data_IF_928479071273
#
_entry.id   IF_928479071273
#
_cell.length_a   1.000
_cell.length_b   1.000
_cell.length_c   1.000
_cell.angle_alpha   90.00
_cell.angle_beta   90.00
_cell.angle_gamma   90.00
#
_symmetry.space_group_name_H-M   'P 1'
#
loop_
_entity.id
_entity.type
_entity.pdbx_description
1 polymer ?
#
# COMPACT_ATOMS: atom_id res chain seq x y z
N UNK A 1 -22.25 68.93 -27.75
CA UNK A 1 -21.22 68.46 -27.53
C UNK A 1 -20.79 67.45 -26.20
N UNK A 2 -22.17 67.16 -25.65
CA UNK A 2 -21.73 66.09 -24.53
C UNK A 2 -21.59 64.61 -24.92
N UNK A 3 -21.81 64.13 -25.97
CA UNK A 3 -22.57 63.26 -26.29
C UNK A 3 -21.04 62.04 -27.09
N UNK A 4 -20.04 63.51 -27.32
CA UNK A 4 -19.06 62.49 -27.85
C UNK A 4 -17.80 62.25 -27.16
N UNK A 5 -17.82 62.62 -25.49
CA UNK A 5 -17.00 62.24 -24.67
C UNK A 5 -17.27 60.85 -23.75
N UNK A 6 -18.47 60.52 -23.79
CA UNK A 6 -18.98 59.48 -23.15
C UNK A 6 -18.75 58.11 -24.17
N UNK A 7 -18.94 58.13 -25.26
CA UNK A 7 -18.26 57.15 -26.27
C UNK A 7 -16.69 56.61 -26.07
N UNK A 8 -15.90 58.04 -26.34
CA UNK A 8 -14.37 57.41 -25.65
C UNK A 8 -14.17 56.33 -24.67
N UNK A 9 -14.63 56.54 -23.64
CA UNK A 9 -14.91 56.41 -22.30
C UNK A 9 -15.28 55.17 -22.47
N UNK A 10 -16.64 54.35 -23.10
CA UNK A 10 -16.72 52.79 -23.29
C UNK A 10 -15.67 52.04 -24.45
N UNK A 11 -15.20 52.56 -25.37
CA UNK A 11 -14.26 52.46 -26.03
C UNK A 11 -12.79 51.61 -25.15
N UNK A 12 -12.57 52.80 -24.49
CA UNK A 12 -11.11 52.69 -23.40
C UNK A 12 -11.48 51.53 -22.29
N UNK A 13 -12.84 50.70 -21.56
CA UNK A 13 -13.34 50.34 -20.89
C UNK A 13 -13.33 48.41 -21.42
N UNK A 14 -13.57 48.57 -23.23
CA UNK A 14 -13.88 47.29 -23.14
C UNK A 14 -12.40 46.73 -23.98
N UNK A 15 -11.59 47.46 -24.56
CA UNK A 15 -10.35 47.23 -25.09
C UNK A 15 -9.63 47.03 -23.77
N UNK A 16 -9.69 47.52 -22.37
CA UNK A 16 -8.83 47.00 -21.08
C UNK A 16 -9.26 45.45 -21.05
N UNK A 17 -10.85 45.35 -20.73
CA UNK A 17 -11.45 43.91 -20.52
C UNK A 17 -10.89 43.18 -21.77
N UNK A 18 -10.52 43.05 -22.89
CA UNK A 18 -10.24 42.64 -23.89
C UNK A 18 -8.82 41.84 -23.87
N UNK A 19 -7.87 43.04 -23.23
CA UNK A 19 -6.24 42.54 -23.30
C UNK A 19 -6.42 41.67 -21.87
N UNK A 20 -7.56 41.76 -20.71
CA UNK A 20 -6.68 41.48 -19.50
C UNK A 20 -7.83 39.70 -19.57
N UNK A 21 -8.70 39.47 -20.71
CA UNK A 21 -9.05 38.18 -21.27
C UNK A 21 -8.05 37.62 -21.97
N UNK A 22 -7.40 38.32 -23.09
CA UNK A 22 -6.17 37.70 -23.99
C UNK A 22 -5.13 37.32 -22.56
N UNK A 23 -4.49 37.78 -22.22
CA UNK A 23 -3.63 37.60 -20.78
C UNK A 23 -4.13 36.56 -19.62
N UNK A 24 -5.30 36.04 -19.40
CA UNK A 24 -6.03 34.62 -18.91
C UNK A 24 -5.56 33.91 -19.75
N UNK A 25 -6.33 34.19 -20.82
CA UNK A 25 -6.03 32.79 -21.65
C UNK A 25 -4.45 32.42 -22.22
N UNK A 26 -3.34 33.15 -22.17
CA UNK A 26 -2.41 32.77 -22.58
C UNK A 26 -1.74 32.07 -21.25
N UNK A 27 -1.37 32.95 -20.07
CA UNK A 27 -1.48 32.37 -19.01
C UNK A 27 -1.84 30.80 -18.79
N UNK A 28 -3.65 30.76 -18.71
CA UNK A 28 -3.70 29.37 -18.88
C UNK A 28 -3.45 28.48 -20.05
N UNK A 29 -3.20 28.35 -21.18
CA UNK A 29 -2.61 28.08 -22.41
C UNK A 29 -0.88 27.76 -21.97
N UNK A 30 -0.06 28.83 -21.67
CA UNK A 30 1.68 27.92 -21.07
C UNK A 30 1.45 27.27 -19.49
N UNK A 31 -0.25 27.11 -19.33
CA UNK A 31 0.17 26.28 -17.67
C UNK A 31 0.12 24.81 -18.24
N UNK A 32 -1.17 24.64 -19.23
CA UNK A 32 -1.70 23.53 -20.05
C UNK A 32 -0.28 22.55 -20.63
N UNK A 33 -0.11 23.50 -21.61
CA UNK A 33 1.68 23.25 -22.48
C UNK A 33 2.71 22.40 -21.34
N UNK A 34 3.10 23.61 -20.32
CA UNK A 34 3.75 23.16 -18.80
C UNK A 34 3.50 21.34 -18.75
N UNK A 35 2.28 21.31 -18.22
CA UNK A 35 1.74 20.35 -18.19
C UNK A 35 1.78 18.87 -18.97
N UNK A 36 1.54 19.25 -20.53
CA UNK A 36 1.88 18.02 -21.44
C UNK A 36 2.96 17.74 -21.59
N UNK A 37 3.96 18.81 -21.63
CA UNK A 37 5.47 17.98 -21.59
C UNK A 37 5.79 17.43 -20.02
N UNK A 38 5.07 17.79 -19.00
CA UNK A 38 5.44 16.51 -17.73
C UNK A 38 5.00 15.31 -17.58
N UNK A 39 3.68 15.31 -19.08
CA UNK A 39 3.40 14.13 -18.44
C UNK A 39 4.20 13.37 -19.67
N UNK A 40 4.57 14.01 -20.72
CA UNK A 40 5.15 13.35 -21.46
C UNK A 40 6.50 12.98 -21.07
N UNK A 41 7.13 13.69 -20.58
CA UNK A 41 8.56 13.70 -19.92
C UNK A 41 8.53 12.30 -19.14
N UNK A 42 7.53 12.13 -18.67
CA UNK A 42 6.85 10.93 -18.06
C UNK A 42 6.84 9.36 -18.54
N UNK A 43 5.73 9.85 -19.31
CA UNK A 43 5.50 8.90 -20.94
C UNK A 43 7.24 8.22 -21.01
N UNK A 44 8.03 9.27 -21.71
CA UNK A 44 9.02 9.05 -21.66
C UNK A 44 9.64 8.10 -20.91
N UNK A 45 9.99 8.61 -19.86
CA UNK A 45 10.82 7.46 -18.71
C UNK A 45 9.82 5.97 -18.61
N UNK A 46 8.82 6.43 -18.88
CA UNK A 46 8.17 4.75 -18.72
C UNK A 46 8.66 3.74 -19.29
N UNK A 47 8.71 4.40 -21.28
CA UNK A 47 9.07 3.66 -22.37
C UNK A 47 10.80 3.29 -21.97
N UNK A 48 11.83 3.83 -21.08
CA UNK A 48 12.81 3.66 -20.87
C UNK A 48 12.71 2.36 -20.22
N UNK A 49 11.87 2.48 -19.55
CA UNK A 49 11.85 1.51 -18.32
C UNK A 49 10.78 0.33 -18.57
N UNK A 50 10.00 0.41 -19.51
CA UNK A 50 9.86 -0.53 -20.49
C UNK A 50 10.53 -1.40 -21.34
N UNK A 51 11.28 -0.56 -22.02
CA UNK A 51 12.75 -1.17 -23.09
C UNK A 51 13.66 -1.71 -22.14
N UNK A 52 14.37 -1.43 -21.13
CA UNK A 52 15.20 -2.19 -19.72
C UNK A 52 14.34 -2.75 -19.14
N UNK A 53 13.18 -3.18 -18.84
CA UNK A 53 13.02 -4.04 -17.78
C UNK A 53 13.35 -5.76 -18.11
N UNK A 54 12.86 -6.17 -19.12
CA UNK A 54 13.96 -7.30 -18.85
C UNK A 54 15.42 -7.86 -18.74
N UNK A 55 16.30 -6.92 -18.93
CA UNK A 55 17.68 -6.73 -18.69
C UNK A 55 17.77 -6.26 -17.25
N UNK A 56 17.05 -5.77 -16.53
CA UNK A 56 16.81 -5.23 -15.25
C UNK A 56 16.67 -6.25 -14.57
N UNK A 57 15.32 -6.92 -14.34
CA UNK A 57 14.40 -7.94 -13.93
C UNK A 57 16.02 -9.15 -14.03
N UNK A 58 16.14 -9.66 -15.31
CA UNK A 58 17.47 -10.85 -15.06
C UNK A 58 18.72 -10.36 -14.50
N UNK A 59 18.89 -9.04 -14.42
CA UNK A 59 19.90 -9.29 -13.68
C UNK A 59 20.28 -8.99 -12.04
N UNK A 60 18.69 -8.18 -11.62
CA UNK A 60 18.27 -8.58 -10.25
C UNK A 60 18.45 -10.25 -9.98
N UNK A 61 17.55 -10.57 -10.70
CA UNK A 61 17.42 -12.52 -10.40
C UNK A 61 18.77 -12.78 -10.22
N UNK A 62 19.55 -12.95 -11.45
CA UNK A 62 21.06 -13.53 -11.28
C UNK A 62 22.02 -12.67 -9.77
N UNK A 63 21.35 -11.85 -9.15
CA UNK A 63 22.06 -11.42 -8.11
C UNK A 63 21.54 -11.25 -7.03
N UNK A 64 20.66 -12.39 -6.71
CA UNK A 64 19.97 -13.14 -5.66
C UNK A 64 19.83 -14.33 -5.35
N UNK A 65 20.58 -14.77 -4.50
CA UNK A 65 20.24 -15.92 -4.46
C UNK A 65 19.00 -16.47 -3.74
N UNK A 66 18.33 -15.88 -3.09
CA UNK A 66 16.72 -16.57 -2.89
C UNK A 66 16.22 -16.25 -4.18
N UNK A 67 16.21 -16.46 -5.40
CA UNK A 67 15.78 -16.85 -6.51
C UNK A 67 16.27 -18.13 -7.21
N UNK A 68 16.77 -19.16 -6.65
CA UNK A 68 17.45 -20.09 -6.87
C UNK A 68 16.72 -21.54 -6.96
N UNK A 69 15.63 -21.25 -5.60
CA UNK A 69 14.60 -21.94 -5.43
C UNK A 69 13.90 -21.87 -6.27
N UNK A 70 13.03 -20.62 -7.27
CA UNK A 70 12.38 -20.61 -7.95
C UNK A 70 12.49 -20.72 -9.22
N UNK A 71 13.95 -20.36 -9.72
CA UNK A 71 14.92 -20.85 -11.36
C UNK A 71 14.55 -22.51 -11.24
N UNK A 72 14.85 -23.28 -10.48
CA UNK A 72 14.66 -24.74 -10.57
C UNK A 72 13.33 -25.51 -10.96
N UNK A 73 12.14 -24.26 -10.46
CA UNK A 73 10.94 -24.84 -10.75
C UNK A 73 9.99 -24.31 -11.74
N UNK A 74 10.28 -22.94 -11.88
CA UNK A 74 9.82 -22.34 -12.66
C UNK A 74 10.70 -20.68 -13.40
N UNK A 75 9.68 -20.48 -14.22
CA UNK A 75 11.00 -19.29 -14.62
C UNK A 75 10.01 -17.77 -14.88
N UNK A 76 11.12 -16.86 -14.38
CA UNK A 76 10.79 -15.72 -14.22
C UNK A 76 10.48 -15.07 -15.75
N UNK A 77 9.66 -14.97 -15.90
CA UNK A 77 9.10 -13.74 -16.94
C UNK A 77 8.95 -12.50 -16.91
N UNK A 78 9.38 -11.72 -17.67
CA UNK A 78 9.14 -10.28 -17.93
C UNK A 78 8.53 -9.97 -18.83
N UNK A 79 7.13 -9.08 -19.14
CA UNK A 79 6.23 -9.22 -20.26
C UNK A 79 5.72 -7.75 -20.23
N UNK A 80 6.69 -7.15 -20.78
CA UNK A 80 6.31 -5.59 -21.29
C UNK A 80 5.00 -5.73 -22.39
N UNK A 81 3.98 -5.28 -22.12
CA UNK A 81 3.03 -5.03 -22.50
C UNK A 81 2.02 -6.10 -22.46
N UNK A 82 1.92 -6.86 -21.04
CA UNK A 82 1.35 -7.58 -20.43
C UNK A 82 1.40 -9.21 -21.01
N UNK A 83 0.76 -10.76 -20.23
CA UNK A 83 1.28 -11.84 -20.00
C UNK A 83 0.40 -12.04 -21.64
N UNK A 84 -1.23 -11.51 -21.65
CA UNK A 84 -1.72 -11.97 -22.76
C UNK A 84 -1.05 -11.80 -23.98
N UNK A 85 0.35 -11.62 -24.00
CA UNK A 85 0.81 -10.91 -25.70
C UNK A 85 -0.06 -9.96 -25.78
N UNK A 86 -0.30 -9.10 -24.89
CA UNK A 86 -1.22 -7.74 -25.93
C UNK A 86 0.27 -6.85 -25.86
N UNK A 87 -0.18 -5.87 -26.44
CA UNK A 87 0.81 -4.40 -27.13
C UNK A 87 0.51 -3.40 -26.42
N UNK A 88 -0.23 -3.80 -25.27
CA UNK A 88 -0.56 -2.57 -24.25
C UNK A 88 0.85 -2.09 -23.66
N UNK A 89 1.64 -0.56 -24.75
CA UNK A 89 2.54 0.14 -23.98
C UNK A 89 2.72 0.56 -22.53
N UNK A 90 1.81 0.64 -21.99
CA UNK A 90 1.37 1.08 -20.72
C UNK A 90 1.58 -0.04 -19.59
N UNK A 91 1.87 -1.09 -19.76
CA UNK A 91 1.63 -1.93 -18.82
C UNK A 91 3.07 -3.14 -19.26
N UNK A 92 3.55 -3.55 -18.01
CA UNK A 92 4.26 -4.08 -17.92
C UNK A 92 4.36 -5.17 -16.57
N UNK A 93 4.19 -6.38 -16.74
CA UNK A 93 4.29 -7.45 -16.05
C UNK A 93 5.79 -8.79 -15.34
N UNK A 94 6.28 -8.66 -14.53
CA UNK A 94 7.39 -9.44 -13.41
C UNK A 94 6.63 -10.50 -12.93
N UNK A 95 6.59 -11.75 -13.04
CA UNK A 95 6.26 -12.92 -12.56
C UNK A 95 6.51 -14.35 -12.59
N UNK A 96 6.87 -15.04 -11.68
CA UNK A 96 7.31 -16.62 -11.46
C UNK A 96 5.87 -16.94 -12.77
N UNK A 97 6.16 -18.19 -13.43
CA UNK A 97 5.53 -19.12 -14.59
C UNK A 97 4.87 -20.26 -12.87
N UNK A 98 4.02 -20.22 -13.88
CA UNK A 98 2.83 -21.68 -13.17
C UNK A 98 4.04 -22.61 -13.00
N UNK A 99 3.74 -22.98 -11.89
CA UNK A 99 4.33 -24.49 -11.15
C UNK A 99 3.26 -25.46 -10.97
N UNK A 100 3.52 -27.17 -11.28
CA UNK A 100 2.37 -27.93 -10.50
C UNK A 100 3.07 -28.27 -9.36
N UNK A 101 2.26 -28.42 -8.40
CA UNK A 101 2.63 -28.10 -6.52
C UNK A 101 2.38 -29.82 -6.54
N UNK A 102 1.02 -30.46 -7.21
CA UNK A 102 0.60 -31.92 -6.62
C UNK A 102 -0.47 -32.71 -8.05
N UNK A 103 -0.36 -33.75 -8.17
CA UNK A 103 -1.07 -34.53 -8.65
C UNK A 103 -2.92 -34.79 -7.74
N UNK A 104 -3.72 -34.65 -8.11
CA UNK A 104 -5.11 -35.00 -7.58
C UNK A 104 -5.99 -35.72 -8.60
N UNK A 105 -5.80 -37.42 -7.72
CA UNK A 105 -6.65 -38.06 -8.25
C UNK A 105 -8.11 -38.14 -7.86
N UNK A 106 -9.03 -37.75 -9.04
CA UNK A 106 -10.43 -37.98 -8.52
C UNK A 106 -11.10 -39.00 -9.12
N UNK A 107 -12.34 -39.32 -8.75
CA UNK A 107 -12.71 -40.60 -9.34
C UNK A 107 -12.86 -40.30 -10.85
N UNK A 108 -12.93 -39.18 -11.79
CA UNK A 108 -12.81 -39.44 -13.16
C UNK A 108 -11.84 -38.83 -13.72
N UNK A 109 -10.63 -39.03 -13.22
CA UNK A 109 -9.62 -38.58 -13.68
C UNK A 109 -8.58 -37.75 -12.66
N UNK A 110 -7.36 -37.84 -13.02
CA UNK A 110 -6.24 -37.21 -12.53
C UNK A 110 -6.07 -35.52 -13.11
N UNK A 111 -6.63 -34.63 -12.10
CA UNK A 111 -6.23 -33.41 -12.28
C UNK A 111 -4.85 -32.51 -11.46
N UNK A 112 -4.02 -31.75 -12.02
CA UNK A 112 -2.87 -31.50 -11.50
C UNK A 112 -3.38 -29.84 -10.98
N UNK A 113 -2.46 -30.22 -9.94
CA UNK A 113 -2.62 -28.45 -9.05
C UNK A 113 -1.97 -27.47 -9.84
N UNK A 114 -1.85 -26.61 -9.89
CA UNK A 114 -0.82 -25.79 -10.19
C UNK A 114 -0.96 -24.43 -9.49
N UNK A 115 0.02 -23.75 -9.09
CA UNK A 115 0.25 -22.75 -8.50
C UNK A 115 0.38 -21.68 -9.22
N UNK A 116 0.19 -20.50 -9.64
CA UNK A 116 -0.01 -19.52 -10.66
C UNK A 116 1.16 -18.89 -9.16
N UNK A 117 2.28 -18.02 -10.31
CA UNK A 117 3.57 -17.41 -9.28
C UNK A 117 2.79 -15.88 -8.99
N UNK A 118 3.85 -15.34 -7.94
CA UNK A 118 3.64 -13.89 -7.67
C UNK A 118 3.76 -12.66 -8.63
N UNK A 119 2.56 -11.76 -8.33
CA UNK A 119 2.88 -11.20 -9.91
C UNK A 119 3.12 -9.47 -9.74
N UNK A 120 4.53 -8.90 -10.00
CA UNK A 120 4.54 -7.41 -9.66
C UNK A 120 4.43 -6.97 -10.92
N UNK A 121 2.87 -6.23 -10.99
CA UNK A 121 2.23 -4.78 -12.11
C UNK A 121 2.44 -3.62 -12.12
N UNK A 122 3.34 -3.29 -13.31
CA UNK A 122 2.78 -1.82 -13.35
C UNK A 122 2.21 -1.49 -14.49
N UNK A 123 1.67 -0.04 -13.98
CA UNK A 123 0.44 0.65 -15.03
C UNK A 123 0.91 1.81 -15.02
N UNK A 124 0.76 2.63 -16.54
CA UNK A 124 0.82 3.63 -16.36
C UNK A 124 -0.28 3.98 -16.43
N UNK A 125 -0.56 5.28 -15.91
CA UNK A 125 -2.03 6.18 -15.86
C UNK A 125 -1.81 7.48 -16.61
N UNK A 126 -2.78 8.12 -17.82
CA UNK A 126 -2.60 8.81 -18.21
C UNK A 126 -2.36 10.08 -18.33
N UNK A 127 -2.34 10.41 -16.90
CA UNK A 127 -1.48 11.72 -16.06
C UNK A 127 -0.11 11.48 -16.33
N UNK A 128 0.68 10.49 -16.90
CA UNK A 128 2.04 10.25 -16.63
C UNK A 128 2.74 9.65 -15.48
N UNK A 129 1.31 9.54 -14.67
CA UNK A 129 2.08 8.79 -12.87
C UNK A 129 2.22 6.88 -13.31
N UNK A 130 2.48 6.30 -12.23
CA UNK A 130 2.47 4.84 -12.98
C UNK A 130 2.03 4.40 -11.51
N UNK A 131 0.96 3.10 -11.28
CA UNK A 131 1.02 2.25 -10.34
C UNK A 131 1.56 1.25 -10.12
N UNK A 132 1.81 0.54 -8.68
CA UNK A 132 2.66 -0.22 -9.19
C UNK A 132 1.92 -1.51 -7.81
N UNK A 133 1.79 -2.51 -8.19
CA UNK A 133 0.53 -3.72 -7.42
C UNK A 133 1.41 -4.88 -7.47
N UNK A 134 1.17 -5.48 -6.53
CA UNK A 134 2.23 -6.99 -5.92
C UNK A 134 0.41 -8.27 -6.19
N UNK A 135 0.37 -9.18 -7.01
CA UNK A 135 -0.33 -9.85 -6.85
C UNK A 135 -0.07 -11.37 -6.11
N UNK A 136 -0.94 -11.60 -5.12
CA UNK A 136 0.29 -13.32 -4.21
C UNK A 136 0.02 -14.18 -5.68
N UNK A 137 0.98 -15.69 -4.89
CA UNK A 137 0.50 -16.37 -5.72
C UNK A 137 -0.62 -16.89 -5.18
N UNK A 138 -1.22 -18.40 -5.95
CA UNK A 138 -2.55 -18.69 -5.67
C UNK A 138 -2.50 -20.04 -6.27
N UNK A 139 -3.20 -20.92 -5.69
CA UNK A 139 -4.14 -21.81 -6.76
C UNK A 139 -5.06 -21.75 -6.79
N UNK A 140 -5.58 -22.98 -7.15
CA UNK A 140 -7.27 -23.35 -7.33
C UNK A 140 -8.29 -23.80 -6.48
N UNK A 141 -7.35 -24.05 -5.63
CA UNK A 141 -7.54 -24.79 -3.75
C UNK A 141 -7.09 -23.99 -2.72
N UNK A 142 -6.18 -22.91 -2.69
CA UNK A 142 -5.45 -22.14 -2.28
C UNK A 142 -5.13 -20.67 -2.45
N UNK A 143 -6.30 -19.82 -1.99
CA UNK A 143 -6.28 -18.07 -2.39
C UNK A 143 -5.71 -17.20 -1.18
N UNK A 144 -4.71 -16.49 -1.00
CA UNK A 144 -4.41 -15.47 -0.16
C UNK A 144 -5.67 -14.87 0.50
N UNK A 145 -5.74 -14.28 1.54
CA UNK A 145 -7.22 -13.35 1.91
C UNK A 145 -7.14 -12.00 0.62
N UNK A 146 -6.00 -11.67 1.11
CA UNK A 146 -5.94 -9.98 -0.42
C UNK A 146 -5.92 -10.99 -1.53
N UNK A 147 -6.52 -10.16 -2.50
CA UNK A 147 -6.37 -10.40 -4.17
C UNK A 147 -4.75 -9.31 -4.51
N UNK A 148 -4.83 -8.76 -3.74
CA UNK A 148 -3.27 -7.80 -3.99
C UNK A 148 -2.62 -6.51 -3.23
N UNK A 149 -1.71 -6.03 -3.65
CA UNK A 149 -0.72 -5.42 -2.46
C UNK A 149 -0.75 -3.90 -3.31
N UNK A 150 -1.59 -2.38 -3.06
CA UNK A 150 -0.93 -1.30 -3.97
C UNK A 150 0.23 -1.00 -2.84
N UNK A 151 1.47 -1.57 -3.97
CA UNK A 151 3.01 -0.97 -3.52
C UNK A 151 3.19 0.92 -3.67
N UNK A 152 2.59 1.43 -4.61
CA UNK A 152 2.78 2.76 -4.97
C UNK A 152 1.47 2.93 -5.82
N UNK A 153 0.72 4.45 -5.46
CA UNK A 153 -0.58 4.80 -6.01
C UNK A 153 -0.15 5.22 -7.50
N UNK A 154 0.59 6.85 -6.92
CA UNK A 154 1.05 7.30 -8.19
C UNK A 154 2.82 7.97 -8.33
N UNK A 155 3.71 7.41 -8.20
CA UNK A 155 4.75 7.91 -8.64
C UNK A 155 4.94 8.16 -9.86
N UNK A 156 5.91 9.28 -10.19
CA UNK A 156 6.27 9.55 -11.07
C UNK A 156 7.29 8.63 -11.83
N UNK A 157 7.14 8.43 -13.28
CA UNK A 157 8.35 6.68 -13.92
C UNK A 157 9.31 7.10 -13.75
N UNK A 158 10.17 8.74 -13.96
CA UNK A 158 11.31 8.53 -13.59
C UNK A 158 11.82 8.15 -12.28
N UNK A 159 11.13 7.70 -11.41
CA UNK A 159 11.39 7.20 -9.96
C UNK A 159 11.74 5.62 -10.24
N UNK A 160 11.54 4.92 -11.56
CA UNK A 160 11.57 3.21 -12.32
C UNK A 160 13.00 3.68 -12.96
N UNK A 161 13.69 4.31 -13.08
CA UNK A 161 14.82 4.45 -13.43
C UNK A 161 16.15 4.10 -12.63
N UNK A 162 15.71 4.60 -11.22
CA UNK A 162 16.40 4.83 -10.10
C UNK A 162 17.14 3.16 -10.02
N UNK A 163 18.06 2.91 -10.08
CA UNK A 163 18.41 1.32 -9.17
C UNK A 163 18.05 1.02 -8.19
N UNK A 164 18.66 1.96 -7.10
CA UNK A 164 17.98 1.62 -5.67
C UNK A 164 16.46 1.20 -5.71
N UNK A 165 15.32 2.08 -6.30
CA UNK A 165 14.28 1.45 -6.25
C UNK A 165 13.70 0.33 -6.84
N UNK A 166 14.58 -0.07 -7.91
CA UNK A 166 14.01 -1.55 -8.91
C UNK A 166 14.75 -2.34 -7.57
N UNK A 167 15.74 -2.50 -7.23
CA UNK A 167 15.85 -2.95 -6.05
C UNK A 167 15.59 -3.58 -4.78
N UNK A 168 14.59 -2.10 -4.58
CA UNK A 168 13.28 -2.20 -3.26
C UNK A 168 12.29 -3.42 -4.02
N UNK A 169 11.99 -2.94 -5.36
CA UNK A 169 10.72 -3.36 -5.48
C UNK A 169 10.94 -4.85 -5.55
N UNK A 170 12.70 -5.55 -6.08
CA UNK A 170 12.67 -6.83 -6.13
C UNK A 170 12.49 -7.41 -5.03
N UNK A 171 13.15 -6.51 -3.85
CA UNK A 171 13.33 -7.12 -2.55
C UNK A 171 11.79 -7.45 -1.95
N UNK A 172 10.64 -6.83 -2.25
CA UNK A 172 9.38 -6.92 -2.02
C UNK A 172 8.69 -8.01 -2.88
N UNK A 173 9.13 -7.92 -3.83
CA UNK A 173 8.52 -8.88 -5.07
C UNK A 173 8.82 -10.76 -4.33
N UNK A 174 10.35 -10.98 -4.13
CA UNK A 174 10.72 -11.89 -3.71
C UNK A 174 10.48 -12.15 -2.20
N UNK A 175 10.35 -11.33 -1.58
CA UNK A 175 9.55 -11.56 0.05
C UNK A 175 8.01 -11.86 -0.01
N UNK A 176 7.56 -11.38 -0.89
CA UNK A 176 6.07 -11.76 -1.29
C UNK A 176 6.10 -13.20 -1.70
N UNK A 177 7.21 -13.54 -2.83
CA UNK A 177 7.16 -14.85 -3.83
C UNK A 177 7.02 -15.88 -2.58
N UNK A 178 8.27 -15.66 -1.68
CA UNK A 178 8.34 -16.13 -0.16
C UNK A 178 7.40 -16.89 1.06
N UNK A 179 6.43 -15.53 0.82
CA UNK A 179 5.47 -15.56 2.02
C UNK A 179 4.39 -16.36 1.22
N UNK A 180 4.15 -16.18 -0.09
CA UNK A 180 2.71 -16.73 -0.72
C UNK A 180 2.80 -17.95 -1.78
N UNK A 181 3.81 -18.31 -2.19
CA UNK A 181 4.30 -19.51 -2.81
C UNK A 181 4.21 -20.92 -1.78
N UNK A 182 3.99 -22.03 -2.15
CA UNK A 182 3.26 -23.14 -1.71
C UNK A 182 5.02 -23.74 -1.61
N UNK A 183 5.69 -23.35 -2.29
CA UNK A 183 7.45 -24.23 -2.20
C UNK A 183 7.89 -22.80 -1.31
N UNK A 184 7.74 -21.81 -0.78
CA UNK A 184 8.86 -20.61 -0.10
C UNK A 184 8.90 -20.96 0.97
N UNK A 185 9.82 -20.63 1.41
CA UNK A 185 10.14 -20.79 3.21
C UNK A 185 10.96 -19.54 3.05
N UNK A 186 9.89 -18.66 3.64
CA UNK A 186 10.23 -17.26 4.19
C UNK A 186 10.83 -17.16 5.34
N UNK A 187 12.22 -16.33 5.36
CA UNK A 187 12.63 -15.81 6.77
C UNK A 187 11.60 -15.06 7.51
N UNK A 188 11.94 -14.76 9.02
CA UNK A 188 11.31 -13.74 9.87
C UNK A 188 11.65 -12.63 9.27
N UNK A 189 12.72 -12.09 8.43
CA UNK A 189 12.79 -10.83 8.32
C UNK A 189 12.08 -10.81 7.32
N UNK A 190 11.76 -11.95 5.90
CA UNK A 190 10.57 -11.66 4.80
C UNK A 190 8.73 -11.39 5.48
N UNK A 191 8.80 -12.04 6.27
CA UNK A 191 7.38 -12.42 6.91
C UNK A 191 6.98 -10.85 7.77
N UNK A 192 8.52 -10.00 8.24
CA UNK A 192 8.35 -8.95 8.76
C UNK A 192 7.74 -7.89 7.65
N UNK A 193 9.00 -7.84 6.25
CA UNK A 193 8.63 -7.06 5.54
C UNK A 193 7.40 -7.16 4.77
N UNK A 194 6.96 -8.28 5.03
CA UNK A 194 5.43 -8.54 3.91
C UNK A 194 4.07 -7.93 5.03
N UNK A 195 4.48 -8.34 6.56
CA UNK A 195 3.49 -7.75 7.47
C UNK A 195 3.76 -6.05 7.29
N UNK A 196 5.10 -5.18 7.76
CA UNK A 196 4.45 -4.00 7.27
C UNK A 196 3.98 -3.65 6.28
N UNK A 197 3.96 -4.33 4.93
CA UNK A 197 3.72 -4.13 3.36
C UNK A 197 2.70 -3.79 3.74
N UNK A 198 1.74 -4.84 4.10
CA UNK A 198 -0.11 -5.12 4.67
C UNK A 198 -0.33 -4.18 5.45
N UNK A 199 0.74 -3.64 6.27
CA UNK A 199 0.13 -2.53 7.05
C UNK A 199 0.04 -1.64 6.92
N UNK A 200 1.01 -0.79 6.11
CA UNK A 200 1.30 0.22 5.61
C UNK A 200 1.09 0.81 3.46
N UNK A 201 0.61 -0.44 3.34
CA UNK A 201 0.04 0.12 1.85
C UNK A 201 -1.63 -0.55 1.77
N UNK A 202 -2.21 0.18 0.70
CA UNK A 202 -3.46 -0.14 0.58
C UNK A 202 -3.80 -1.56 -0.04
N UNK A 203 -4.73 -2.65 0.97
CA UNK A 203 -4.51 -4.00 0.55
C UNK A 203 -6.22 -4.12 -0.80
N UNK A 204 -6.23 -4.71 -1.52
CA UNK A 204 -7.50 -5.08 -2.19
C UNK A 204 -7.87 -6.53 -1.83
N UNK A 205 -9.69 -6.59 -1.29
CA UNK A 205 -10.00 -7.73 -0.82
C UNK A 205 -11.22 -7.57 -1.24
N UNK A 206 -11.45 -9.03 -2.55
CA UNK A 206 -12.85 -9.03 -3.01
C UNK A 206 -12.80 -7.70 -3.80
N UNK A 207 -11.69 -7.48 -4.48
CA UNK A 207 -12.15 -6.30 -5.92
C UNK A 207 -12.03 -4.82 -4.70
N UNK A 208 -12.07 -4.95 -3.65
CA UNK A 208 -12.76 -3.62 -2.97
C UNK A 208 -11.65 -3.32 -2.07
N UNK A 209 -11.10 -2.03 -2.67
CA UNK A 209 -9.80 -1.46 -2.35
C UNK A 209 -9.68 -0.94 -0.28
N UNK A 210 -9.11 -1.62 0.37
CA UNK A 210 -9.18 -1.23 1.99
C UNK A 210 -8.09 -0.12 2.25
N UNK A 211 -9.19 0.50 3.31
CA UNK A 211 -8.15 1.68 3.97
C UNK A 211 -6.95 1.15 4.45
N UNK A 212 -5.76 2.35 4.41
CA UNK A 212 -4.33 1.99 5.56
C UNK A 212 -4.99 1.71 6.47
N UNK A 213 -4.32 0.64 7.13
CA UNK A 213 -4.23 0.35 8.33
C UNK A 213 -3.63 0.76 9.27
N UNK A 214 -2.11 1.05 9.05
CA UNK A 214 -1.21 3.00 9.53
C UNK A 214 -1.51 3.90 10.05
N UNK A 215 -2.77 4.08 9.35
CA UNK A 215 -3.44 5.34 9.12
C UNK A 215 -4.88 4.99 9.99
N UNK A 216 -5.66 4.63 10.44
CA UNK A 216 -6.36 4.64 11.22
C UNK A 216 -5.67 4.17 12.48
N UNK A 217 -4.76 3.96 12.93
CA UNK A 217 -4.07 2.91 14.10
C UNK A 217 -3.87 4.69 14.21
N UNK A 218 -2.64 5.32 13.65
CA UNK A 218 -2.46 6.44 14.22
C UNK A 218 -3.61 7.91 14.44
N UNK A 219 -4.51 7.58 13.90
CA UNK A 219 -5.93 8.62 13.73
C UNK A 219 -5.91 8.66 15.44
N UNK A 220 -7.04 7.18 15.99
CA UNK A 220 -6.93 6.42 17.18
C UNK A 220 -5.33 7.22 17.88
N UNK A 221 -4.63 6.77 17.85
CA UNK A 221 -3.16 7.70 18.75
C UNK A 221 -3.31 8.94 18.70
N UNK A 222 -3.02 9.73 18.06
CA UNK A 222 -3.55 10.91 18.15
C UNK A 222 -4.15 11.73 18.44
N UNK A 223 -5.60 10.98 18.15
CA UNK A 223 -6.99 11.26 18.84
C UNK A 223 -6.96 10.93 20.31
N UNK A 224 -6.16 10.12 20.82
CA UNK A 224 -6.55 9.74 22.45
C UNK A 224 -4.84 10.49 23.14
N UNK A 225 -3.72 10.73 22.22
CA UNK A 225 -2.66 11.53 23.05
C UNK A 225 -3.36 13.24 23.23
N UNK A 226 -4.11 13.69 22.09
CA UNK A 226 -4.99 15.00 22.02
C UNK A 226 -5.85 15.03 23.12
N UNK A 227 -6.80 13.80 23.45
CA UNK A 227 -7.86 13.96 24.70
C UNK A 227 -7.53 14.16 25.84
N UNK A 228 -6.09 13.00 25.88
CA UNK A 228 -5.55 13.04 27.14
C UNK A 228 -4.33 14.23 27.41
N UNK A 229 -3.52 13.98 26.34
CA UNK A 229 -2.99 15.17 26.70
C UNK A 229 -3.48 17.02 27.14
N UNK A 230 -4.52 17.22 26.32
CA UNK A 230 -5.14 18.54 26.16
C UNK A 230 -5.76 18.30 27.93
N UNK A 231 -6.28 17.59 28.52
CA UNK A 231 -7.19 17.29 29.68
C UNK A 231 -5.65 18.17 30.67
N UNK A 232 -4.51 17.04 30.65
CA UNK A 232 -3.45 17.01 31.32
C UNK A 232 -2.75 18.57 31.51
N UNK A 233 -3.14 19.42 30.38
CA UNK A 233 -2.15 20.85 30.18
C UNK A 233 -3.36 21.36 30.64
N UNK A 234 -4.96 21.60 30.33
CA UNK A 234 -5.76 22.39 30.68
C UNK A 234 -5.49 22.66 32.09
N UNK A 235 -5.66 21.21 33.08
CA UNK A 235 -5.78 21.20 34.83
C UNK A 235 -4.37 22.09 34.89
N UNK A 236 -2.89 21.38 34.26
CA UNK A 236 -1.77 22.01 34.74
C UNK A 236 -1.62 23.62 34.59
N UNK A 237 -2.27 24.26 33.49
CA UNK A 237 -2.42 25.80 33.04
C UNK A 237 -3.31 26.20 34.22
N UNK A 238 -4.81 25.59 34.23
CA UNK A 238 -5.51 26.17 35.75
C UNK A 238 -4.73 26.62 37.09
N UNK A 239 -4.08 25.35 37.01
CA UNK A 239 -3.22 25.38 38.71
C UNK A 239 -2.41 26.12 38.85
N UNK A 240 -1.75 26.47 37.55
CA UNK A 240 -0.85 27.76 37.25
C UNK A 240 -1.19 29.24 37.20
N UNK A 241 -3.15 29.31 37.37
CA UNK A 241 -3.41 30.54 37.16
C UNK A 241 -4.13 30.54 38.45
N UNK A 242 -3.81 29.52 39.25
CA UNK A 242 -4.79 29.70 40.44
C UNK A 242 -3.82 29.97 41.83
N UNK A 243 -2.34 29.92 41.88
CA UNK A 243 -1.34 29.95 42.30
C UNK A 243 -1.26 31.37 43.26
N UNK A 244 -1.57 32.02 42.76
CA UNK A 244 -2.09 33.74 43.39
C UNK A 244 -3.11 33.76 43.89
N UNK A 245 -4.26 32.97 44.46
CA UNK A 245 -5.12 33.28 45.48
C UNK A 245 -5.31 31.93 46.51
N UNK A 246 -4.48 32.08 47.75
CA UNK A 246 -5.02 31.21 48.20
C UNK A 246 -6.61 31.12 49.06
N UNK A 247 -7.53 30.57 48.44
CA UNK A 247 -9.29 30.57 48.64
C UNK A 247 -9.25 28.88 48.73
N UNK A 248 -9.91 28.78 49.88
CA UNK A 248 -10.07 27.37 50.17
C UNK A 248 -10.85 26.06 49.08
N UNK A 249 -10.22 25.53 48.43
CA UNK A 249 -11.06 25.00 47.49
C UNK A 249 -10.63 23.47 47.85
N UNK A 250 -10.50 22.78 49.06
CA UNK A 250 -10.86 21.54 49.27
C UNK A 250 -12.27 21.11 48.70
N UNK A 251 -13.59 21.31 48.55
CA UNK A 251 -13.82 20.80 47.46
C UNK A 251 -14.20 20.55 45.77
N UNK A 252 -13.05 21.40 45.39
CA UNK A 252 -12.76 21.08 44.03
C UNK A 252 -12.04 20.18 44.01
N UNK A 253 -10.83 19.89 44.63
CA UNK A 253 -9.84 18.65 44.67
C UNK A 253 -10.48 17.50 45.28
N UNK A 254 -11.55 17.30 45.95
CA UNK A 254 -12.17 16.05 45.99
C UNK A 254 -12.73 15.71 44.50
N UNK A 255 -13.58 16.59 44.15
CA UNK A 255 -14.37 16.39 42.96
C UNK A 255 -13.10 16.34 41.63
N UNK A 256 -12.24 16.66 41.62
CA UNK A 256 -11.27 16.16 40.80
C UNK A 256 -10.53 14.88 41.35
N UNK A 257 -10.00 15.01 42.36
CA UNK A 257 -9.92 13.19 42.71
C UNK A 257 -10.89 12.46 42.26
N UNK A 258 -11.69 12.38 42.37
CA UNK A 258 -13.04 11.55 42.21
C UNK A 258 -12.99 11.11 40.26
N UNK A 259 -12.79 11.99 39.34
CA UNK A 259 -12.50 12.15 38.06
C UNK A 259 -11.30 11.58 37.82
N UNK A 260 -10.40 11.84 38.66
CA UNK A 260 -8.98 10.86 38.38
C UNK A 260 -8.85 9.05 38.60
N UNK A 261 -10.12 8.96 39.53
CA UNK A 261 -10.62 7.42 39.80
C UNK A 261 -11.25 7.04 38.86
N UNK A 262 -12.03 7.78 38.16
CA UNK A 262 -13.08 7.51 36.97
C UNK A 262 -12.37 6.94 35.83
N UNK A 263 -11.61 7.86 35.74
CA UNK A 263 -10.71 7.66 34.21
C UNK A 263 -9.64 6.74 34.41
N UNK A 264 -8.81 6.51 35.97
CA UNK A 264 -7.91 5.08 36.30
C UNK A 264 -8.82 3.75 36.23
N UNK A 265 -10.10 3.73 36.34
CA UNK A 265 -11.32 2.79 35.97
C UNK A 265 -11.49 2.66 35.02
N UNK A 266 -11.55 3.39 33.78
CA UNK A 266 -11.81 3.83 32.22
C UNK A 266 -10.36 3.23 31.82
N UNK A 267 -9.00 3.60 32.12
CA UNK A 267 -8.06 2.75 31.93
C UNK A 267 -7.86 1.02 32.32
N UNK A 268 -8.56 0.83 33.28
CA UNK A 268 -8.33 -0.32 33.77
C UNK A 268 -8.96 -1.33 32.55
N UNK A 269 -10.28 -0.83 32.40
CA UNK A 269 -11.31 -1.63 31.67
C UNK A 269 -10.99 -1.72 30.33
N UNK A 270 -10.40 -0.47 29.71
CA UNK A 270 -9.26 -0.84 28.39
C UNK A 270 -8.45 -1.51 28.81
N UNK A 271 -7.59 -1.51 29.12
CA UNK A 271 -6.50 -2.74 29.68
C UNK A 271 -6.75 -4.05 29.86
N UNK A 272 -8.70 -4.33 30.38
CA UNK A 272 -9.07 -5.76 30.72
C UNK A 272 -9.27 -6.01 29.12
N UNK A 273 -9.66 -5.58 28.38
CA UNK A 273 -10.23 -5.28 26.93
C UNK A 273 -9.15 -5.87 26.08
N UNK A 274 -7.90 -5.23 26.17
CA UNK A 274 -7.20 -5.52 25.68
C UNK A 274 -6.37 -6.80 25.85
N UNK A 275 -6.45 -7.43 26.96
CA UNK A 275 -5.76 -8.48 27.46
C UNK A 275 -7.07 -9.55 26.87
N UNK A 276 -7.77 -8.81 26.87
CA UNK A 276 -9.12 -10.30 26.48
C UNK A 276 -8.95 -10.70 24.98
N UNK A 277 -8.37 -9.45 24.02
CA UNK A 277 -8.18 -9.36 22.54
C UNK A 277 -6.92 -10.27 22.23
N UNK A 278 -6.27 -10.02 23.28
CA UNK A 278 -5.17 -10.69 23.42
C UNK A 278 -4.85 -11.93 23.06
N UNK A 279 -5.85 -12.51 24.75
CA UNK A 279 -5.97 -13.69 24.40
C UNK A 279 -7.08 -14.46 23.47
N UNK A 280 -7.93 -13.60 23.05
CA UNK A 280 -8.89 -14.29 21.82
C UNK A 280 -8.12 -14.13 20.40
N UNK A 281 -6.64 -13.29 20.38
CA UNK A 281 -5.78 -13.84 19.31
C UNK A 281 -4.88 -15.05 19.45
N UNK A 282 -4.19 -15.43 20.40
CA UNK A 282 -3.92 -15.99 21.01
C UNK A 282 -4.68 -17.98 21.01
N UNK A 283 -5.94 -17.60 21.28
CA UNK A 283 -6.41 -18.60 21.00
C UNK A 283 -6.89 -19.14 19.80
N UNK A 284 -7.20 -17.90 18.94
CA UNK A 284 -7.31 -18.05 17.48
C UNK A 284 -5.76 -18.82 16.43
N UNK A 285 -4.68 -18.26 17.34
CA UNK A 285 -3.73 -18.47 16.49
C UNK A 285 -3.58 -20.48 17.08
N UNK A 286 -4.06 -20.60 18.32
CA UNK A 286 -4.19 -21.71 18.41
C UNK A 286 -4.62 -22.74 17.53
N UNK A 287 -5.76 -22.04 16.76
CA UNK A 287 -6.97 -22.92 16.24
C UNK A 287 -6.39 -22.91 14.10
N UNK A 288 -5.22 -22.99 14.39
CA UNK A 288 -4.50 -23.13 12.53
C UNK A 288 -3.76 -24.75 12.71
N UNK A 289 -4.75 -24.99 12.74
CA UNK A 289 -4.39 -26.58 12.72
C UNK A 289 -2.40 -26.91 11.71
N UNK A 290 -1.61 -26.71 12.30
CA UNK A 290 -0.54 -27.65 11.82
C UNK A 290 -0.70 -29.01 11.43
N UNK A 291 -1.80 -29.16 10.56
CA UNK A 291 -2.04 -30.73 9.81
C UNK A 291 -0.95 -31.21 9.55
N UNK A 292 -0.10 -31.84 10.83
CA UNK A 292 1.18 -32.61 10.67
C UNK A 292 0.36 -34.08 10.53
N UNK A 293 -0.19 -34.44 9.57
CA UNK A 293 -0.40 -35.84 8.97
C UNK A 293 1.07 -36.46 8.94
N UNK A 294 1.25 -37.60 9.38
CA UNK A 294 2.10 -38.59 9.71
C UNK A 294 1.90 -39.61 8.29
N UNK A 295 3.29 -39.54 8.02
CA UNK A 295 2.91 -40.18 6.22
C UNK A 295 2.61 -41.67 7.01
N UNK A 296 1.21 -42.36 6.60
CA UNK A 296 1.27 -43.39 6.63
C UNK A 296 1.86 -44.35 5.90
N UNK A 297 3.00 -45.04 6.45
CA UNK A 297 3.67 -46.24 6.00
C UNK A 297 3.01 -47.80 5.74
N UNK A 298 2.01 -47.38 4.67
CA UNK A 298 1.84 -48.74 4.37
C UNK A 298 3.06 -49.84 3.52
N UNK A 299 2.57 -50.67 4.44
CA UNK A 299 3.44 -52.07 4.26
C UNK A 299 2.34 -52.97 3.22
N UNK A 300 2.97 -53.21 2.46
CA UNK A 300 2.89 -53.91 1.32
C UNK A 300 3.94 -55.21 1.49
N UNK A 301 2.69 -56.03 2.30
CA UNK A 301 3.10 -57.53 1.88
C UNK A 301 1.78 -58.02 1.15
N UNK A 302 2.54 -59.00 -0.19
CA UNK A 302 1.95 -59.82 -1.22
C UNK A 302 1.64 -58.73 -2.26
#
# INVERSE_FOLDING_TARGET
MAAKHTYKHFQKKESIKGKTYNFKQMVNNSKHEQKLDKIKKHEDAFREFYNSAKDIFSKLQKSDPLSQPFEDRCILQVCPGSRAGGNNPDVIEVFWGGQAVKRIDKKNGSKLLTESGVTLFFYLLPDGHVTITLYPAQTEAIRPLEDCILLHRFIKATWLLKEKNQKSLWRDFMAYTECTSLIGTPSIWQRLRIFWLKYSCPLCIDGVQQSIRAHMHFQKIVTFVLTVGLSGFLLLAVQQCHKEKEKDYSPLIEQTNKGIEDVQKGQDEILKEIHSISANIDSLMKFVPISQKKPVVTNKND
#
